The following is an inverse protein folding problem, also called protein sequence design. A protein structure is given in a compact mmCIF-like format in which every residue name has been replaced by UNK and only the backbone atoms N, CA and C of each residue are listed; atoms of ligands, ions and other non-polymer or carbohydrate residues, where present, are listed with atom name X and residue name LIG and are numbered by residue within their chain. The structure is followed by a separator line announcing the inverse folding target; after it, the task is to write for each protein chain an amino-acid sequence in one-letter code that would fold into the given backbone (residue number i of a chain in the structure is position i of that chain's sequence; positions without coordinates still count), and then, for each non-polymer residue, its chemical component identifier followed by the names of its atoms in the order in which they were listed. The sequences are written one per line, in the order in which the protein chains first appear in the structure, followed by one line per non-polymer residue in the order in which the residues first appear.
data_IF_107064840928
#
_entry.id   IF_107064840928
#
_cell.length_a   1.000
_cell.length_b   1.000
_cell.length_c   1.000
_cell.angle_alpha   90.00
_cell.angle_beta   90.00
_cell.angle_gamma   90.00
#
_symmetry.space_group_name_H-M   'P 1'
#
loop_
_entity.id
_entity.type
_entity.pdbx_description
1 polymer ?
#
# COMPACT_ATOMS: atom_id res chain seq x y z
N UNK A 1 -1.15 23.70 -3.87
CA UNK A 1 -0.30 22.67 -3.01
C UNK A 1 1.93 22.87 -3.23
N UNK A 2 2.13 23.28 -1.82
CA UNK A 2 3.84 23.44 -2.14
C UNK A 2 4.68 22.11 -3.31
N UNK A 3 5.33 23.11 -4.10
CA UNK A 3 5.83 22.46 -4.63
C UNK A 3 6.44 20.89 -4.75
N UNK A 4 6.86 20.55 -3.79
CA UNK A 4 7.21 19.61 -2.90
C UNK A 4 6.51 18.38 -3.23
N UNK A 5 5.11 18.75 -3.12
CA UNK A 5 4.42 17.40 -1.97
C UNK A 5 3.72 16.81 -3.37
N UNK A 6 4.05 17.23 -4.65
CA UNK A 6 3.50 16.32 -5.80
C UNK A 6 4.02 15.27 -6.21
N UNK A 7 5.87 15.64 -6.16
CA UNK A 7 6.85 14.50 -6.17
C UNK A 7 6.35 13.25 -5.10
N UNK A 8 6.48 13.51 -4.27
CA UNK A 8 6.25 12.70 -2.87
C UNK A 8 4.55 11.84 -3.33
N UNK A 9 3.66 12.49 -3.75
CA UNK A 9 2.31 11.55 -3.74
C UNK A 9 2.79 10.71 -5.69
N UNK A 10 3.43 11.02 -6.34
CA UNK A 10 3.69 10.31 -7.29
C UNK A 10 4.96 8.95 -7.21
N UNK A 11 5.77 9.19 -6.20
CA UNK A 11 6.69 8.32 -5.92
C UNK A 11 5.95 7.15 -5.44
N UNK A 12 4.98 7.64 -4.07
CA UNK A 12 4.64 6.79 -3.21
C UNK A 12 3.49 6.17 -3.89
N UNK A 13 2.71 6.53 -4.63
CA UNK A 13 1.34 5.92 -5.69
C UNK A 13 2.37 4.82 -6.88
N UNK A 14 3.76 5.36 -7.29
CA UNK A 14 4.35 4.50 -8.20
C UNK A 14 4.83 3.07 -7.33
N UNK A 15 5.10 3.30 -6.08
CA UNK A 15 5.49 2.61 -5.41
C UNK A 15 4.65 1.10 -4.90
N UNK A 16 3.62 1.76 -4.28
CA UNK A 16 2.39 0.90 -4.26
C UNK A 16 1.87 0.22 -6.06
N UNK A 17 2.31 0.53 -6.43
CA UNK A 17 1.92 0.32 -7.97
C UNK A 17 2.19 -1.05 -7.98
N UNK A 18 3.93 -1.22 -7.48
CA UNK A 18 4.87 -1.98 -7.73
C UNK A 18 4.68 -2.99 -6.45
N UNK A 19 4.44 -2.67 -5.23
CA UNK A 19 3.91 -3.79 -4.12
C UNK A 19 2.99 -4.32 -4.75
N UNK A 20 1.85 -3.80 -4.96
CA UNK A 20 0.74 -4.22 -5.43
C UNK A 20 0.47 -5.49 -6.69
N UNK A 21 1.42 -5.58 -7.31
CA UNK A 21 1.82 -6.63 -8.31
C UNK A 21 1.94 -8.09 -7.57
N UNK A 22 0.70 -9.01 -7.92
CA UNK A 22 0.42 -10.30 -7.51
C UNK A 22 1.98 -11.47 -7.57
N UNK A 23 3.34 -10.18 -7.71
CA UNK A 23 4.27 -11.34 -7.92
C UNK A 23 5.32 -12.08 -6.89
N UNK A 24 4.85 -11.45 -5.84
CA UNK A 24 5.97 -11.31 -4.24
C UNK A 24 5.77 -12.65 -3.42
N UNK A 25 4.40 -12.81 -3.64
CA UNK A 25 4.66 -14.25 -2.67
C UNK A 25 3.47 -15.02 -3.69
N UNK A 26 3.92 -15.66 -5.12
CA UNK A 26 2.76 -15.79 -6.04
C UNK A 26 3.07 -17.48 -5.66
N UNK A 27 4.18 -17.77 -5.46
CA UNK A 27 4.55 -19.20 -5.55
C UNK A 27 4.58 -19.85 -3.73
N UNK A 28 4.64 -19.24 -3.15
CA UNK A 28 4.59 -19.36 -1.64
C UNK A 28 3.34 -19.46 -1.03
N UNK A 29 2.64 -21.18 -1.11
CA UNK A 29 1.23 -21.15 -0.47
C UNK A 29 1.28 -21.81 0.46
N UNK A 30 3.01 -22.21 0.80
CA UNK A 30 3.02 -23.05 2.60
C UNK A 30 3.41 -22.42 3.72
N UNK A 31 3.75 -21.05 3.83
CA UNK A 31 4.02 -20.27 4.33
C UNK A 31 2.49 -19.73 5.18
N UNK A 32 2.07 -20.31 6.36
CA UNK A 32 1.34 -19.88 6.63
C UNK A 32 1.55 -18.44 8.32
N UNK A 33 1.16 -17.71 8.46
CA UNK A 33 0.44 -16.66 8.84
C UNK A 33 -0.62 -16.67 10.24
N UNK A 34 -0.17 -16.65 11.61
CA UNK A 34 -0.66 -17.09 12.72
C UNK A 34 -1.19 -18.21 13.05
N UNK A 35 -0.58 -19.49 11.58
CA UNK A 35 -0.94 -20.59 11.38
C UNK A 35 -2.35 -20.89 10.59
N UNK A 36 -3.36 -19.99 10.11
CA UNK A 36 -4.09 -20.06 9.14
C UNK A 36 -4.38 -19.12 8.14
N UNK A 37 -3.04 -18.15 7.49
CA UNK A 37 -3.66 -17.09 6.32
C UNK A 37 -2.01 -17.75 5.77
N UNK A 38 -2.73 -17.49 4.39
CA UNK A 38 -1.41 -18.08 3.87
C UNK A 38 -0.71 -16.42 3.37
N UNK A 39 0.52 -16.65 3.20
CA UNK A 39 1.25 -15.37 3.25
C UNK A 39 0.99 -14.18 2.35
N UNK A 40 0.91 -15.14 0.78
CA UNK A 40 -0.04 -13.78 -0.47
C UNK A 40 -0.80 -12.87 0.15
N UNK A 41 -1.88 -14.03 0.89
CA UNK A 41 -3.07 -13.17 1.32
C UNK A 41 -2.59 -11.95 2.30
N UNK A 42 -1.86 -12.30 3.37
CA UNK A 42 -1.09 -11.46 4.62
C UNK A 42 -0.71 -10.27 4.20
N UNK A 43 -0.30 -10.40 2.42
CA UNK A 43 0.60 -9.68 2.19
C UNK A 43 -0.18 -8.50 1.21
N UNK A 44 -1.18 -8.99 0.95
CA UNK A 44 -1.88 -7.92 0.37
C UNK A 44 -2.85 -7.52 1.47
N UNK A 45 -3.27 -8.15 2.57
CA UNK A 45 -4.20 -7.39 4.03
C UNK A 45 -3.46 -6.53 4.33
N UNK A 46 -2.38 -6.35 4.29
CA UNK A 46 -1.25 -5.25 5.12
C UNK A 46 -0.77 -4.05 3.73
N UNK A 47 -1.05 -4.41 2.45
CA UNK A 47 -0.72 -3.61 1.13
C UNK A 47 -1.82 -2.38 1.75
N UNK A 48 -2.88 -3.44 1.10
CA UNK A 48 -4.44 -2.77 1.54
C UNK A 48 -4.75 -1.63 2.59
N UNK A 49 -4.04 -1.58 3.99
CA UNK A 49 -3.94 -1.09 4.91
C UNK A 49 -3.07 -0.03 4.59
N UNK A 50 -1.67 -0.05 4.21
CA UNK A 50 -0.72 1.05 3.84
C UNK A 50 -1.17 1.56 2.39
N UNK A 51 -1.85 1.04 1.80
CA UNK A 51 -2.73 1.68 0.78
C UNK A 51 -3.66 2.85 1.15
N UNK A 52 -4.18 2.63 2.35
CA UNK A 52 -6.06 3.05 2.83
C UNK A 52 -5.19 4.25 3.49
N UNK A 53 -4.44 4.23 4.55
CA UNK A 53 -3.42 5.15 5.15
C UNK A 53 -2.91 6.32 4.45
N UNK A 54 -2.35 5.85 3.31
CA UNK A 54 -1.26 6.79 2.33
C UNK A 54 -2.09 7.58 1.53
N UNK A 55 -3.82 6.96 1.07
CA UNK A 55 -4.58 8.04 0.34
C UNK A 55 -5.12 8.82 1.64
N UNK A 56 -5.55 8.17 2.84
CA UNK A 56 -6.07 9.22 4.05
C UNK A 56 -5.05 10.37 4.45
N UNK A 57 -3.70 10.23 4.48
CA UNK A 57 -2.88 11.13 4.72
C UNK A 57 -2.65 12.11 3.62
N UNK A 58 -2.94 11.89 2.16
CA UNK A 58 -3.08 12.39 0.39
C UNK A 58 -4.35 13.47 1.00
N UNK A 59 -5.49 12.52 1.31
CA UNK A 59 -6.59 13.84 1.17
C UNK A 59 -6.66 14.32 2.78
N UNK A 60 -6.05 14.07 3.97
CA UNK A 60 -5.73 15.33 4.69
C UNK A 60 -4.62 16.33 4.61
N UNK A 61 -3.78 16.31 3.56
CA UNK A 61 -3.21 17.61 3.02
C UNK A 61 -3.18 18.37 2.02
N UNK A 62 -4.15 17.49 0.79
CA UNK A 62 -4.83 18.08 -0.14
C UNK A 62 -6.23 18.66 0.05
N UNK A 63 -6.69 18.22 1.03
CA UNK A 63 -8.29 18.84 1.52
C UNK A 63 -8.67 19.06 2.88
N UNK A 64 -7.24 19.87 3.48
CA UNK A 64 -7.27 20.00 4.77
C UNK A 64 -8.07 21.00 5.31
N UNK A 65 -9.30 21.86 4.49
CA UNK A 65 -10.09 22.82 4.74
C UNK A 65 -11.73 22.82 4.55
N UNK A 66 -11.83 21.76 5.74
CA UNK A 66 -13.20 21.70 5.97
C UNK A 66 -13.58 21.83 7.55
#
# INVERSE_FOLDING_TARGET
MKQGIHWTVWVGTLLLIALHQDVWFWDDHQTMIFGFLPVGLAYHAAFSIVAALWWGAIMVAAWSHH
#
